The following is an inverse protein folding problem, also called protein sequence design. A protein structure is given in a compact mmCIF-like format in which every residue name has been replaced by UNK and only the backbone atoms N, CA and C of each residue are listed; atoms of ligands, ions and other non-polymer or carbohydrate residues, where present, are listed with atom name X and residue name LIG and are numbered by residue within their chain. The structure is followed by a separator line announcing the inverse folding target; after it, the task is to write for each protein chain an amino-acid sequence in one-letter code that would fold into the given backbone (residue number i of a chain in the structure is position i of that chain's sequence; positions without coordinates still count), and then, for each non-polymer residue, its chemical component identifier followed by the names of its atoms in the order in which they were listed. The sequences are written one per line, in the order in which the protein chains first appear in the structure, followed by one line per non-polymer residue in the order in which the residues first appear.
data_IF_583245613887
#
_entry.id   IF_583245613887
#
_cell.length_a   1.000
_cell.length_b   1.000
_cell.length_c   1.000
_cell.angle_alpha   90.00
_cell.angle_beta   90.00
_cell.angle_gamma   90.00
#
_symmetry.space_group_name_H-M   'P 1'
#
loop_
_entity.id
_entity.type
_entity.pdbx_description
1 polymer ?
#
# COMPACT_ATOMS: atom_id res chain seq x y z
N UNK A 1 8.08 -16.12 14.77
CA UNK A 1 8.60 -14.62 13.45
C UNK A 1 7.78 -13.80 13.92
N UNK A 2 7.74 -12.83 14.49
CA UNK A 2 7.67 -11.37 14.59
C UNK A 2 6.52 -11.19 13.50
N UNK A 3 5.05 -10.31 13.04
CA UNK A 3 4.33 -9.92 12.78
C UNK A 3 5.16 -8.83 12.37
N UNK A 4 5.10 -8.20 11.03
CA UNK A 4 5.75 -6.77 10.43
C UNK A 4 4.41 -5.75 11.12
N UNK A 5 5.28 -5.08 11.59
CA UNK A 5 4.01 -3.64 12.07
C UNK A 5 4.19 -2.56 11.02
N UNK A 6 2.59 -2.53 10.26
CA UNK A 6 1.84 -1.93 9.29
C UNK A 6 1.33 -0.87 9.52
N UNK A 7 2.04 0.16 9.54
CA UNK A 7 1.20 1.82 10.29
C UNK A 7 -0.12 2.30 8.99
N UNK A 8 -0.96 1.89 9.49
CA UNK A 8 -2.09 1.90 8.72
C UNK A 8 -2.74 3.19 8.80
N UNK A 9 -2.41 3.79 9.89
CA UNK A 9 -2.67 5.50 10.27
C UNK A 9 -2.03 6.37 9.23
N UNK A 10 -0.51 5.82 9.26
CA UNK A 10 0.40 6.64 8.19
C UNK A 10 -0.27 6.51 7.14
N UNK A 11 -0.83 5.46 6.00
CA UNK A 11 -1.40 5.07 5.16
C UNK A 11 -2.84 5.84 5.03
N UNK A 12 -3.36 5.98 5.66
CA UNK A 12 -4.60 6.41 5.54
C UNK A 12 -4.60 8.06 5.78
N UNK A 13 -3.55 8.54 6.25
CA UNK A 13 -2.95 10.07 6.05
C UNK A 13 -2.80 10.50 4.72
N UNK A 14 -1.94 9.47 4.54
CA UNK A 14 -1.04 10.08 3.09
C UNK A 14 -2.23 9.50 1.77
N UNK A 15 -3.03 8.85 1.87
CA UNK A 15 -3.79 8.22 0.52
C UNK A 15 -5.38 8.61 1.54
N UNK A 16 -5.67 9.39 1.64
CA UNK A 16 -7.19 9.47 2.36
C UNK A 16 -8.56 8.92 1.64
N UNK A 17 -7.97 7.62 0.61
CA UNK A 17 -8.95 7.07 -0.04
C UNK A 17 -8.81 5.57 0.83
N UNK A 18 -10.40 5.24 1.13
CA UNK A 18 -10.54 3.73 2.71
C UNK A 18 -10.04 2.70 1.68
N UNK A 19 -10.22 2.64 0.67
CA UNK A 19 -10.49 1.46 -0.75
C UNK A 19 -9.38 1.53 -1.37
N UNK A 20 -8.56 2.73 -1.54
CA UNK A 20 -7.60 2.67 -2.52
C UNK A 20 -6.11 2.14 -1.78
N UNK A 21 -5.83 2.06 -1.00
CA UNK A 21 -4.98 1.40 0.48
C UNK A 21 -4.96 -0.58 0.19
N UNK A 22 -5.99 -0.73 0.09
CA UNK A 22 -6.35 -2.37 0.45
C UNK A 22 -6.50 -2.83 -1.35
N UNK A 23 -6.57 -2.26 -2.35
CA UNK A 23 -6.76 -2.71 -3.46
C UNK A 23 -5.40 -2.30 -4.33
N UNK A 24 -4.66 -1.42 -3.99
CA UNK A 24 -3.16 -1.07 -4.19
C UNK A 24 -2.14 -2.50 -3.72
N UNK A 25 -2.14 -2.57 -2.39
CA UNK A 25 -1.61 -3.70 -1.67
C UNK A 25 -2.04 -5.18 -2.37
N UNK A 26 -3.48 -5.46 -2.87
CA UNK A 26 -3.62 -6.95 -3.38
C UNK A 26 -3.11 -6.99 -4.64
N UNK A 27 -3.16 -5.59 -5.81
CA UNK A 27 -2.92 -5.63 -6.95
C UNK A 27 -1.20 -6.34 -7.26
N UNK A 28 -0.25 -5.26 -6.21
CA UNK A 28 1.24 -6.14 -5.57
C UNK A 28 1.38 -7.23 -5.28
N UNK A 29 0.56 -7.53 -4.18
CA UNK A 29 0.71 -9.19 -3.88
C UNK A 29 0.22 -10.25 -4.61
N UNK A 30 -0.51 -9.72 -5.93
CA UNK A 30 -0.90 -10.67 -7.04
C UNK A 30 0.20 -10.83 -7.91
N UNK A 31 0.65 -9.35 -8.49
CA UNK A 31 1.82 -9.58 -9.42
C UNK A 31 3.55 -9.89 -8.37
N UNK A 32 4.27 -10.02 -7.23
CA UNK A 32 4.46 -10.66 -6.62
C UNK A 32 4.77 -12.19 -6.65
N UNK A 33 2.89 -13.09 -6.03
CA UNK A 33 2.62 -14.11 -6.70
C UNK A 33 3.39 -14.31 -8.00
N UNK A 34 2.72 -13.63 -9.15
CA UNK A 34 3.27 -13.49 -10.56
C UNK A 34 4.72 -13.63 -11.10
N UNK A 35 5.62 -14.23 -9.88
CA UNK A 35 7.11 -13.53 -10.91
C UNK A 35 7.88 -12.32 -10.02
N UNK A 36 6.72 -11.21 -9.91
CA UNK A 36 7.68 -9.94 -9.74
C UNK A 36 8.37 -9.98 -8.59
N UNK A 37 9.44 -9.46 -8.59
CA UNK A 37 10.66 -9.26 -7.46
C UNK A 37 10.01 -8.26 -6.50
N UNK A 38 10.50 -8.01 -5.33
CA UNK A 38 10.11 -7.75 -3.59
C UNK A 38 11.02 -6.80 -3.72
N UNK A 39 10.67 -5.61 -3.29
CA UNK A 39 12.19 -4.41 -3.19
C UNK A 39 12.57 -4.38 -1.75
N UNK A 40 11.22 -5.05 -0.90
CA UNK A 40 11.73 -4.83 0.81
C UNK A 40 11.60 -6.59 1.30
N UNK A 41 12.35 -7.09 2.19
CA UNK A 41 12.10 -8.12 2.84
C UNK A 41 11.27 -7.70 3.96
N UNK A 42 10.42 -8.64 4.53
CA UNK A 42 9.61 -9.16 5.78
C UNK A 42 9.47 -10.31 6.50
N UNK A 43 9.77 -9.71 7.66
CA UNK A 43 10.12 -11.38 8.64
C UNK A 43 9.35 -12.74 8.70
N UNK A 44 7.83 -12.28 7.75
CA UNK A 44 6.78 -13.35 8.08
C UNK A 44 6.71 -13.72 6.90
N UNK A 45 7.64 -13.41 5.41
CA UNK A 45 7.25 -14.22 4.26
C UNK A 45 6.22 -13.46 3.67
N UNK A 46 5.10 -12.97 3.73
CA UNK A 46 3.83 -13.10 3.41
C UNK A 46 3.78 -11.45 2.48
N UNK A 47 3.50 -12.04 1.33
CA UNK A 47 3.44 -11.35 -0.23
C UNK A 47 2.81 -9.91 0.38
N UNK A 48 1.55 -10.04 1.29
CA UNK A 48 0.79 -9.20 1.56
C UNK A 48 1.49 -8.28 2.59
N UNK A 49 2.27 -8.41 3.22
CA UNK A 49 3.13 -7.55 4.35
C UNK A 49 4.23 -6.83 3.37
N UNK A 50 4.77 -7.82 2.56
CA UNK A 50 5.31 -7.24 1.31
C UNK A 50 5.31 -5.88 0.97
N UNK A 51 3.35 -6.14 0.10
CA UNK A 51 3.30 -5.28 -0.69
C UNK A 51 2.92 -3.88 0.55
N UNK A 52 2.04 -4.00 1.52
CA UNK A 52 2.13 -2.93 2.52
C UNK A 52 3.39 -2.29 3.11
N UNK A 53 4.57 -3.00 3.13
CA UNK A 53 5.70 -2.43 3.54
C UNK A 53 6.39 -1.70 2.08
N UNK A 54 6.58 -1.76 1.11
CA UNK A 54 6.42 -1.16 0.12
C UNK A 54 6.09 0.12 0.07
N UNK A 55 4.18 0.04 0.32
CA UNK A 55 3.40 1.28 0.16
C UNK A 55 3.98 2.03 1.29
N UNK A 56 4.40 1.87 2.06
CA UNK A 56 4.37 2.56 3.39
C UNK A 56 6.16 3.27 3.58
N UNK A 57 6.99 2.28 2.69
CA UNK A 57 8.03 2.83 2.10
C UNK A 57 8.24 3.92 0.82
N UNK A 58 7.38 3.64 -0.27
CA UNK A 58 6.78 4.58 -1.37
C UNK A 58 7.81 3.68 -2.41
N UNK A 59 7.98 2.67 -2.15
CA UNK A 59 8.41 1.63 -3.47
C UNK A 59 7.31 1.83 -4.42
N UNK A 60 5.93 1.75 -3.72
CA UNK A 60 4.89 1.73 -4.82
C UNK A 60 4.06 2.88 -4.29
N UNK A 61 3.48 3.29 -5.42
CA UNK A 61 2.48 4.52 -5.15
C UNK A 61 1.22 4.19 -6.00
N UNK A 62 0.64 4.93 -5.83
CA UNK A 62 -0.91 4.72 -6.69
C UNK A 62 -0.93 5.60 -7.66
N UNK A 63 -0.99 4.67 -8.67
CA UNK A 63 -1.72 5.97 -9.90
C UNK A 63 -2.58 6.89 -10.10
N UNK A 64 -2.04 8.27 -10.20
CA UNK A 64 -3.08 9.19 -9.78
C UNK A 64 -3.57 9.50 -8.49
N UNK A 65 -2.32 9.44 -7.66
CA UNK A 65 -2.67 10.31 -6.15
C UNK A 65 -3.07 11.37 -6.09
N UNK A 66 -2.72 12.14 -7.26
CA UNK A 66 -3.11 13.48 -7.08
C UNK A 66 -4.39 14.27 -8.26
N UNK A 67 -5.10 12.89 -8.32
CA UNK A 67 -6.42 13.29 -8.86
C UNK A 67 -7.13 12.34 -8.36
N UNK A 68 -7.27 11.71 -7.49
CA UNK A 68 -7.29 11.26 -6.09
C UNK A 68 -6.44 12.85 -5.18
N UNK A 69 -7.26 13.24 -3.70
CA UNK A 69 -7.13 14.69 -3.66
C UNK A 69 -8.23 15.86 -4.14
N UNK A 70 -8.09 15.66 -5.29
CA UNK A 70 -9.24 16.82 -5.94
C UNK A 70 -10.37 16.22 -5.58
N UNK A 71 -10.52 15.16 -5.92
CA UNK A 71 -12.18 14.02 -5.69
C UNK A 71 -12.37 13.96 -4.40
N UNK A 72 -11.56 14.52 -3.05
CA UNK A 72 -12.25 15.29 -2.16
C UNK A 72 -13.63 15.74 -1.86
N UNK A 73 -14.52 15.81 -1.49
CA UNK A 73 -15.67 16.35 -1.39
C UNK A 73 -14.98 17.89 0.18
N UNK A 74 -15.42 18.98 -0.30
CA UNK A 74 -15.42 19.94 0.79
C UNK A 74 -16.60 19.90 1.15
N UNK A 75 -16.61 19.52 2.36
CA UNK A 75 -17.85 19.23 3.34
C UNK A 75 -17.73 20.55 4.23
N UNK A 76 -18.77 21.27 4.27
CA UNK A 76 -19.01 22.30 5.00
C UNK A 76 -19.69 21.72 5.99
#
# INVERSE_FOLDING_TARGET
MSKPVINYDYLSKRIPYRFAVPIAVAKRAEALKEYAKPYVNVPDGNLISVAFKELEEGYIRIRNEEILRILLPEVR
#
